data_IF_023623119297
#
_entry.id   IF_023623119297
#
_cell.length_a   1.000
_cell.length_b   1.000
_cell.length_c   1.000
_cell.angle_alpha   90.00
_cell.angle_beta   90.00
_cell.angle_gamma   90.00
#
_symmetry.space_group_name_H-M   'P 1'
#
loop_
_entity.id
_entity.type
_entity.pdbx_description
1 polymer ?
#
# COMPACT_ATOMS: atom_id res chain seq x y z
N UNK A 1 2.43 8.10 12.19
CA UNK A 1 1.12 7.54 10.64
C UNK A 1 -0.25 7.53 11.02
N UNK A 2 -1.18 7.19 12.30
CA UNK A 2 -2.13 7.33 12.60
C UNK A 2 -2.67 9.46 13.04
N UNK A 3 -1.29 9.97 12.78
CA UNK A 3 -1.84 11.66 13.07
C UNK A 3 -2.43 11.89 11.78
N UNK A 4 -1.39 11.43 10.58
CA UNK A 4 -1.99 12.18 9.37
C UNK A 4 -3.31 11.22 8.88
N UNK A 5 -3.77 10.52 9.52
CA UNK A 5 -5.29 9.65 9.37
C UNK A 5 -6.31 10.72 9.98
N UNK A 6 -6.21 11.19 10.82
CA UNK A 6 -6.79 11.90 11.99
C UNK A 6 -6.86 13.49 11.04
N UNK A 7 -5.82 13.65 11.04
CA UNK A 7 -6.04 15.37 10.48
C UNK A 7 -6.40 15.17 9.08
N UNK A 8 -6.43 14.60 8.19
CA UNK A 8 -6.53 14.71 6.82
C UNK A 8 -8.25 14.16 6.80
N UNK A 9 -8.69 13.08 7.94
CA UNK A 9 -9.60 12.16 7.51
C UNK A 9 -10.35 12.38 8.91
N UNK A 10 -10.70 13.71 9.92
CA UNK A 10 -11.33 13.80 10.94
C UNK A 10 -12.54 13.05 11.82
N UNK A 11 -13.08 12.97 10.46
CA UNK A 11 -14.61 12.09 10.89
C UNK A 11 -14.91 10.56 10.24
N UNK A 12 -13.97 10.05 9.79
CA UNK A 12 -13.32 8.78 9.27
C UNK A 12 -12.91 7.64 10.22
N UNK A 13 -13.77 6.65 10.30
CA UNK A 13 -13.55 4.79 11.05
C UNK A 13 -12.09 4.08 9.91
N UNK A 14 -11.01 3.96 10.82
CA UNK A 14 -10.03 3.12 10.24
C UNK A 14 -9.84 2.27 11.62
N UNK A 15 -9.26 1.05 11.24
CA UNK A 15 -8.95 0.22 11.91
C UNK A 15 -7.18 -0.14 11.11
N UNK A 16 -6.61 -0.54 11.84
CA UNK A 16 -4.78 -0.38 11.42
C UNK A 16 -4.88 -2.45 12.21
N UNK A 17 -4.65 -3.17 10.96
CA UNK A 17 -4.23 -4.06 11.50
C UNK A 17 -2.86 -4.74 10.92
N UNK A 18 -2.08 -5.90 11.28
CA UNK A 18 -0.72 -6.39 10.96
C UNK A 18 -1.16 -7.26 10.31
N UNK A 19 -0.60 -7.48 9.03
CA UNK A 19 -1.12 -8.39 7.79
C UNK A 19 0.03 -9.74 8.38
N UNK A 20 0.09 -10.58 8.82
CA UNK A 20 1.13 -11.94 9.20
C UNK A 20 0.87 -12.66 7.44
N UNK A 21 -0.18 -12.11 6.38
CA UNK A 21 0.34 -12.66 5.18
C UNK A 21 0.05 -11.76 4.54
N UNK A 22 -0.16 -12.23 2.75
CA UNK A 22 0.03 -10.93 2.13
C UNK A 22 -1.50 -10.21 1.62
N UNK A 23 -2.78 -10.78 2.47
CA UNK A 23 -3.65 -10.40 2.02
C UNK A 23 -4.64 -10.37 3.86
N UNK A 24 -4.25 -10.74 4.37
CA UNK A 24 -5.09 -10.78 5.62
C UNK A 24 -6.31 -11.47 5.97
N UNK A 25 -7.32 -10.35 6.10
CA UNK A 25 -8.89 -10.42 5.99
C UNK A 25 -9.81 -10.27 4.79
N UNK A 26 -8.63 -9.95 3.68
CA UNK A 26 -9.39 -9.31 2.60
C UNK A 26 -9.74 -10.66 1.94
N UNK A 27 -8.90 -11.37 2.29
CA UNK A 27 -9.50 -13.37 1.48
C UNK A 27 -10.54 -13.47 1.45
N UNK A 28 -10.93 -13.27 3.09
CA UNK A 28 -12.39 -13.82 3.41
C UNK A 28 -13.99 -13.29 4.10
N UNK A 29 -13.54 -11.58 4.21
CA UNK A 29 -14.20 -10.80 4.56
C UNK A 29 -15.15 -10.20 3.29
N UNK A 30 -16.25 -10.59 3.20
CA UNK A 30 -17.42 -10.18 2.12
C UNK A 30 -17.69 -8.79 2.34
N UNK A 31 -17.16 -7.53 3.47
CA UNK A 31 -17.55 -6.44 3.58
C UNK A 31 -16.49 -5.46 2.51
N UNK A 32 -15.11 -6.32 2.74
CA UNK A 32 -13.92 -5.84 1.56
C UNK A 32 -14.72 -5.47 0.11
N UNK A 33 -14.75 -4.30 -0.25
CA UNK A 33 -15.10 -3.85 -1.41
C UNK A 33 -14.00 -3.58 -2.40
N UNK A 34 -12.88 -3.12 -1.77
CA UNK A 34 -11.74 -2.93 -2.92
C UNK A 34 -10.31 -3.05 -1.95
N UNK A 35 -9.26 -3.02 -2.81
CA UNK A 35 -8.22 -3.07 -2.25
C UNK A 35 -7.04 -1.96 -3.67
N UNK A 36 -6.31 -1.25 -2.78
CA UNK A 36 -5.59 -0.04 -3.65
C UNK A 36 -4.47 -0.62 -3.18
N UNK A 37 -4.06 -0.64 -4.47
CA UNK A 37 -2.47 -1.14 -4.84
C UNK A 37 -1.67 0.15 -5.81
N UNK A 38 0.02 -0.11 -5.22
CA UNK A 38 0.68 0.49 -6.32
C UNK A 38 0.86 -0.13 -7.47
N UNK A 39 1.18 0.71 -8.92
CA UNK A 39 1.84 -0.23 -9.95
C UNK A 39 3.14 -1.54 -9.42
N UNK A 40 3.54 -1.20 -8.80
CA UNK A 40 3.98 -2.44 -8.30
C UNK A 40 3.41 -3.64 -7.65
N UNK A 41 2.59 -3.28 -6.88
CA UNK A 41 1.72 -4.39 -6.58
C UNK A 41 0.26 -4.81 -6.98
N UNK A 42 0.35 -4.24 -7.97
CA UNK A 42 -1.12 -4.54 -8.94
C UNK A 42 -1.40 -5.54 -9.39
N UNK A 43 -0.47 -6.59 -9.74
CA UNK A 43 -0.67 -8.16 -9.80
C UNK A 43 -1.25 -8.54 -8.46
N UNK A 44 -1.03 -8.19 -7.33
CA UNK A 44 -1.43 -8.67 -6.05
C UNK A 44 -3.23 -8.89 -5.93
N UNK A 45 -3.97 -7.94 -6.68
CA UNK A 45 -4.93 -7.67 -7.27
C UNK A 45 -6.13 -9.23 -7.93
N UNK A 46 -4.74 -9.66 -8.73
CA UNK A 46 -5.71 -10.56 -9.23
C UNK A 46 -5.41 -11.74 -8.53
N UNK A 47 -4.48 -12.09 -7.69
CA UNK A 47 -3.94 -12.89 -6.99
C UNK A 47 -5.20 -13.21 -5.78
N UNK A 48 -5.41 -12.09 -5.66
CA UNK A 48 -7.01 -11.84 -4.26
C UNK A 48 -8.10 -12.14 -4.91
N UNK A 49 -8.39 -11.75 -6.11
CA UNK A 49 -9.64 -11.93 -6.70
C UNK A 49 -9.57 -13.23 -6.98
N UNK A 50 -8.39 -14.31 -7.35
CA UNK A 50 -8.75 -15.42 -7.47
C UNK A 50 -8.96 -16.43 -6.22
N UNK A 51 -7.88 -16.08 -4.90
CA UNK A 51 -8.62 -16.66 -3.72
C UNK A 51 -10.37 -16.23 -3.84
N UNK A 52 -10.10 -15.81 -3.75
CA UNK A 52 -11.75 -14.79 -3.55
C UNK A 52 -12.86 -15.53 -4.02
N UNK A 53 -12.57 -16.09 -5.40
CA UNK A 53 -13.35 -16.61 -6.42
C UNK A 53 -14.07 -18.36 -5.93
N UNK A 54 -11.83 -18.80 -5.41
CA UNK A 54 -12.18 -20.21 -5.09
C UNK A 54 -13.14 -20.36 -4.11
N UNK A 55 -13.39 -19.81 -3.54
CA UNK A 55 -14.20 -19.43 -1.66
C UNK A 55 -15.52 -19.13 -2.56
N UNK A 56 -15.87 -18.69 -3.16
CA UNK A 56 -17.27 -18.25 -3.64
C UNK A 56 -17.39 -16.47 -2.83
N UNK A 57 -16.53 -16.11 -2.85
CA UNK A 57 -16.79 -14.56 -2.47
C UNK A 57 -16.31 -13.79 -3.71
N UNK A 58 -17.63 -12.77 -3.79
CA UNK A 58 -17.28 -11.79 -5.04
C UNK A 58 -16.14 -11.08 -5.18
N UNK A 59 -15.23 -10.95 -6.11
CA UNK A 59 -14.29 -10.35 -6.29
C UNK A 59 -14.44 -8.68 -5.75
N UNK A 60 -12.95 -8.14 -5.54
CA UNK A 60 -13.07 -6.71 -4.78
C UNK A 60 -12.62 -5.58 -6.64
N UNK A 61 -12.86 -4.90 -5.98
CA UNK A 61 -12.53 -3.70 -7.17
C UNK A 61 -11.01 -3.56 -6.81
N UNK A 62 -10.20 -3.24 -8.08
CA UNK A 62 -8.66 -3.22 -7.53
C UNK A 62 -8.36 -1.65 -8.01
N UNK A 63 -7.99 -0.74 -7.28
CA UNK A 63 -7.70 0.70 -7.42
C UNK A 63 -6.13 0.74 -7.72
N UNK A 64 -5.70 0.88 -8.80
CA UNK A 64 -3.82 1.29 -8.72
C UNK A 64 -4.13 2.33 -8.49
N UNK A 65 -3.28 2.99 -7.96
CA UNK A 65 -2.62 4.41 -7.50
C UNK A 65 -1.08 4.59 -7.85
N UNK A 66 -0.77 5.88 -8.95
CA UNK A 66 0.52 6.07 -9.15
C UNK A 66 1.77 6.32 -7.78
N UNK A 67 2.77 5.46 -8.19
CA UNK A 67 4.16 6.15 -7.50
C UNK A 67 4.64 7.14 -6.99
N UNK A 68 4.93 7.81 -5.87
CA UNK A 68 5.58 9.03 -5.84
C UNK A 68 6.88 8.87 -5.87
N UNK A 69 7.88 9.91 -6.84
CA UNK A 69 8.77 9.83 -7.33
C UNK A 69 9.53 10.65 -6.28
N UNK A 70 10.77 9.91 -6.22
CA UNK A 70 11.74 11.28 -5.68
C UNK A 70 12.82 11.69 -6.74
N UNK A 71 13.53 12.83 -6.16
CA UNK A 71 13.98 13.86 -6.86
C UNK A 71 14.85 13.74 -8.03
N UNK A 72 15.66 11.67 -7.89
CA UNK A 72 16.31 11.41 -8.88
C UNK A 72 15.19 10.47 -10.08
N UNK A 73 14.01 11.08 -9.96
CA UNK A 73 13.32 10.29 -10.88
C UNK A 73 12.67 8.62 -10.35
N UNK A 74 13.47 8.19 -9.51
CA UNK A 74 13.28 6.71 -8.91
C UNK A 74 11.96 6.51 -7.92
N UNK A 75 10.85 5.49 -7.69
CA UNK A 75 10.00 5.42 -7.16
C UNK A 75 10.97 6.10 -5.29
N UNK A 76 10.04 6.79 -4.45
CA UNK A 76 10.35 6.47 -2.88
C UNK A 76 9.83 5.32 -2.54
N UNK A 77 10.57 4.93 -1.47
CA UNK A 77 10.69 3.83 -1.01
C UNK A 77 11.53 3.24 0.85
N UNK A 78 10.86 2.63 1.52
CA UNK A 78 11.36 2.42 2.91
C UNK A 78 12.89 1.94 2.79
N UNK A 79 12.97 1.33 1.69
CA UNK A 79 13.92 0.42 1.73
C UNK A 79 15.60 1.62 1.35
N UNK A 80 14.64 2.75 0.84
CA UNK A 80 15.83 3.71 0.11
C UNK A 80 15.79 4.69 1.08
N UNK A 81 14.64 4.94 1.95
CA UNK A 81 14.92 6.12 3.60
C UNK A 81 16.28 5.01 3.98
N UNK A 82 15.68 3.92 4.43
CA UNK A 82 16.33 3.08 5.43
C UNK A 82 17.95 2.84 5.35
N UNK A 83 18.37 3.00 4.07
CA UNK A 83 19.50 3.13 3.16
C UNK A 83 20.14 4.04 2.84
N UNK A 84 19.19 5.30 3.57
CA UNK A 84 20.00 6.58 3.73
C UNK A 84 20.31 7.15 1.81
N UNK A 85 19.72 6.44 1.43
CA UNK A 85 19.55 6.95 -0.27
C UNK A 85 18.65 8.37 -0.63
N UNK A 86 17.62 8.51 0.38
CA UNK A 86 16.87 9.33 0.17
C UNK A 86 15.71 9.71 2.03
N UNK A 87 15.94 11.40 1.69
CA UNK A 87 14.38 11.48 2.75
C UNK A 87 13.33 11.14 2.61
N UNK A 88 12.77 10.89 3.59
CA UNK A 88 10.98 10.67 3.30
C UNK A 88 10.34 11.48 2.45
N UNK A 89 10.63 13.08 2.07
CA UNK A 89 10.08 13.92 1.34
C UNK A 89 10.79 13.50 -0.19
N UNK A 90 11.87 12.34 -0.42
CA UNK A 90 12.44 11.84 -1.54
C UNK A 90 13.33 12.71 -2.09
N UNK A 91 14.46 13.81 -1.27
CA UNK A 91 15.55 14.45 -1.54
C UNK A 91 16.53 13.41 -1.46
N UNK A 92 17.57 13.36 -2.16
CA UNK A 92 18.46 12.54 -2.38
C UNK A 92 19.76 12.89 -0.93
N UNK A 93 19.76 11.70 -0.09
CA UNK A 93 21.13 12.23 0.98
C UNK A 93 22.45 12.02 0.38
N UNK A 94 23.18 12.79 0.78
CA UNK A 94 25.05 12.77 -0.12
C UNK A 94 25.46 11.31 0.35
N UNK A 95 26.24 10.80 -0.20
CA UNK A 95 26.97 9.40 -0.45
C UNK A 95 28.34 10.21 0.28
N UNK A 96 28.13 9.50 1.98
CA UNK A 96 29.54 9.68 2.69
C UNK A 96 30.18 9.09 1.84
N UNK A 97 31.76 9.94 1.51
CA UNK A 97 32.75 9.32 0.89
C UNK A 97 33.82 8.31 1.84
#
# INVERSE_FOLDING_TARGET
>A
MTSIIFKKFPNSYFEISQLNNDFGPAVFEKEVQALVVSDETKNQGNILNKLRTERNISPVEIIVVPMTLAKDGKRISTTRIKNSEIDSDGNLLPIDK
#
